data_IF_177268193823
#
_entry.id   IF_177268193823
#
_cell.length_a   1.000
_cell.length_b   1.000
_cell.length_c   1.000
_cell.angle_alpha   90.00
_cell.angle_beta   90.00
_cell.angle_gamma   90.00
#
_symmetry.space_group_name_H-M   'P 1'
#
loop_
_entity.id
_entity.type
_entity.pdbx_description
1 polymer ?
#
# COMPACT_ATOMS: atom_id res chain seq x y z
N UNK A 1 -18.40 -5.72 -14.54
CA UNK A 1 -19.13 -7.39 -14.66
C UNK A 1 -18.49 -7.89 -13.40
N UNK A 2 -19.62 -7.81 -12.19
CA UNK A 2 -19.17 -8.45 -10.93
C UNK A 2 -18.65 -9.71 -10.78
N UNK A 3 -17.84 -10.23 -10.90
CA UNK A 3 -17.03 -11.62 -11.33
C UNK A 3 -16.09 -11.79 -10.03
N UNK A 4 -16.52 -11.34 -8.93
CA UNK A 4 -15.80 -11.25 -7.17
C UNK A 4 -14.56 -12.22 -7.08
N UNK A 5 -15.49 -13.21 -7.53
CA UNK A 5 -14.33 -14.66 -7.43
C UNK A 5 -13.43 -14.99 -8.31
N UNK A 6 -13.42 -14.44 -9.58
CA UNK A 6 -12.18 -14.02 -10.41
C UNK A 6 -11.20 -13.13 -10.21
N UNK A 7 -11.71 -12.21 -9.83
CA UNK A 7 -11.29 -10.69 -9.10
C UNK A 7 -10.16 -11.42 -7.89
N UNK A 8 -11.28 -12.06 -6.77
CA UNK A 8 -10.64 -12.42 -5.86
C UNK A 8 -9.26 -13.81 -6.05
N UNK A 9 -9.68 -14.20 -7.12
CA UNK A 9 -8.42 -15.93 -7.56
C UNK A 9 -7.09 -14.87 -8.16
N UNK A 10 -7.63 -13.69 -8.99
CA UNK A 10 -6.43 -13.12 -9.35
C UNK A 10 -5.98 -12.44 -8.59
N UNK A 11 -6.28 -12.13 -7.65
CA UNK A 11 -5.62 -10.79 -6.24
C UNK A 11 -4.93 -11.93 -5.81
N UNK A 12 -5.14 -12.85 -5.01
CA UNK A 12 -4.60 -13.67 -4.53
C UNK A 12 -3.39 -14.44 -4.83
N UNK A 13 -3.31 -14.97 -5.99
CA UNK A 13 -1.66 -15.24 -7.19
C UNK A 13 -1.15 -14.07 -7.32
N UNK A 14 -1.75 -13.13 -7.46
CA UNK A 14 -0.89 -11.83 -7.48
C UNK A 14 -0.14 -11.24 -6.43
N UNK A 15 -0.70 -11.40 -4.90
CA UNK A 15 0.06 -11.87 -3.93
C UNK A 15 1.36 -12.56 -3.48
N UNK A 16 1.27 -13.72 -4.27
CA UNK A 16 2.12 -14.69 -3.90
C UNK A 16 3.22 -14.17 -4.89
N UNK A 17 2.67 -14.16 -6.36
CA UNK A 17 3.75 -13.50 -7.65
C UNK A 17 4.74 -12.27 -7.17
N UNK A 18 4.34 -11.10 -6.23
CA UNK A 18 4.94 -10.18 -6.06
C UNK A 18 6.08 -10.69 -5.22
N UNK A 19 5.89 -11.44 -4.17
CA UNK A 19 7.09 -12.07 -3.64
C UNK A 19 8.06 -12.86 -4.08
N UNK A 20 7.75 -13.11 -5.19
CA UNK A 20 8.81 -13.44 -6.01
C UNK A 20 9.67 -12.28 -7.06
N UNK A 21 10.83 -12.88 -6.82
CA UNK A 21 12.03 -11.78 -7.02
C UNK A 21 11.91 -11.04 -8.14
N UNK A 22 12.28 -9.97 -8.32
CA UNK A 22 12.28 -8.32 -9.40
C UNK A 22 13.03 -8.50 -10.25
N UNK A 23 13.98 -10.04 -10.29
CA UNK A 23 14.67 -10.62 -11.66
C UNK A 23 13.79 -10.82 -12.42
N UNK A 24 12.57 -11.26 -11.91
CA UNK A 24 12.13 -11.92 -13.16
C UNK A 24 10.99 -11.09 -13.97
N UNK A 25 10.82 -9.65 -13.48
CA UNK A 25 9.91 -9.03 -14.07
C UNK A 25 10.64 -7.90 -14.62
N UNK A 26 12.33 -7.54 -14.73
CA UNK A 26 13.56 -7.10 -15.19
C UNK A 26 13.59 -8.49 -16.44
N UNK A 27 13.71 -9.43 -16.17
CA UNK A 27 13.94 -10.31 -17.20
C UNK A 27 13.06 -10.67 -18.47
N UNK A 28 11.57 -10.57 -17.87
CA UNK A 28 10.71 -10.38 -18.67
C UNK A 28 10.39 -8.70 -19.76
N UNK A 29 11.18 -7.65 -19.30
CA UNK A 29 10.89 -6.06 -19.55
C UNK A 29 12.04 -6.28 -21.02
N UNK A 30 13.18 -7.31 -20.45
CA UNK A 30 14.35 -7.05 -21.32
C UNK A 30 13.87 -7.84 -22.61
N UNK A 31 13.29 -9.30 -22.30
CA UNK A 31 12.81 -9.59 -23.55
C UNK A 31 12.21 -9.50 -24.35
N UNK A 32 10.91 -9.01 -23.78
CA UNK A 32 9.56 -8.64 -24.19
C UNK A 32 9.28 -7.01 -24.92
N UNK A 33 9.59 -6.14 -24.24
CA UNK A 33 9.77 -4.98 -24.64
C UNK A 33 10.86 -4.29 -25.85
N UNK A 34 10.09 -3.13 -27.10
CA UNK A 34 10.62 -2.87 -27.46
C UNK A 34 11.99 -1.93 -26.84
N UNK A 35 12.84 -1.26 -27.80
CA UNK A 35 13.99 -0.89 -27.12
C UNK A 35 13.64 0.82 -26.94
N UNK A 36 12.54 0.78 -27.53
CA UNK A 36 12.31 2.90 -26.98
C UNK A 36 11.19 2.63 -25.22
N UNK A 37 10.89 1.36 -25.15
CA UNK A 37 10.58 1.18 -23.92
C UNK A 37 11.52 0.94 -22.91
N UNK A 38 12.48 -0.23 -23.30
CA UNK A 38 13.38 -0.82 -22.55
C UNK A 38 14.08 0.40 -21.75
N UNK A 39 15.09 1.69 -22.61
CA UNK A 39 15.63 2.95 -22.08
C UNK A 39 14.73 3.33 -20.89
N UNK A 40 13.15 3.68 -20.95
CA UNK A 40 12.54 4.27 -19.70
C UNK A 40 12.53 3.23 -18.63
N UNK A 41 12.35 1.80 -18.92
CA UNK A 41 12.36 0.77 -18.05
C UNK A 41 14.08 0.59 -17.49
N UNK A 42 15.11 0.02 -17.73
CA UNK A 42 16.00 0.63 -17.27
C UNK A 42 16.40 1.41 -16.22
N UNK A 43 16.07 2.58 -16.34
CA UNK A 43 16.09 3.88 -15.73
C UNK A 43 15.40 3.39 -14.10
N UNK A 44 13.98 2.85 -14.11
CA UNK A 44 13.59 2.49 -13.17
C UNK A 44 13.88 1.26 -12.11
N UNK A 45 14.47 0.19 -13.06
CA UNK A 45 15.27 -1.24 -12.60
C UNK A 45 16.79 -0.54 -12.15
N UNK A 46 17.03 0.54 -11.76
CA UNK A 46 18.22 0.91 -11.82
C UNK A 46 18.89 -0.46 -10.44
N UNK A 47 19.91 -0.95 -10.46
CA UNK A 47 20.44 -1.34 -9.58
C UNK A 47 20.99 -1.09 -8.51
N UNK A 48 21.63 0.26 -8.87
CA UNK A 48 22.26 1.31 -7.19
C UNK A 48 21.31 1.61 -6.97
N UNK A 49 20.09 2.36 -7.53
CA UNK A 49 18.81 2.87 -6.54
C UNK A 49 18.36 2.08 -5.96
N UNK A 50 17.68 0.59 -6.32
CA UNK A 50 17.18 -0.95 -5.80
C UNK A 50 18.32 -0.89 -4.50
N UNK A 51 19.65 -0.93 -5.05
CA UNK A 51 21.01 -1.25 -3.53
C UNK A 51 20.92 -0.03 -2.71
N UNK A 52 20.61 1.18 -2.86
CA UNK A 52 20.50 2.41 -2.16
C UNK A 52 19.52 2.31 -1.22
N UNK A 53 18.17 1.98 -1.58
CA UNK A 53 16.72 1.57 -0.48
C UNK A 53 17.56 0.19 0.10
N UNK A 54 17.68 -0.88 -0.44
CA UNK A 54 17.87 -1.67 0.05
C UNK A 54 19.18 -1.58 1.50
N UNK A 55 19.87 -1.52 1.17
CA UNK A 55 20.61 -0.33 2.36
C UNK A 55 20.09 0.30 3.47
N UNK A 56 19.34 1.45 2.85
CA UNK A 56 18.88 2.30 4.07
C UNK A 56 17.55 1.63 4.61
N UNK A 57 17.05 0.86 3.80
CA UNK A 57 15.93 -0.20 4.75
C UNK A 57 16.45 -0.86 6.16
N UNK A 58 17.96 -1.28 5.32
CA UNK A 58 18.82 -2.41 6.69
C UNK A 58 19.36 -1.40 8.18
N UNK A 59 19.13 -0.28 7.69
CA UNK A 59 19.68 0.66 8.79
C UNK A 59 18.16 1.31 9.77
N UNK A 60 16.85 0.76 9.12
CA UNK A 60 15.87 1.34 9.74
C UNK A 60 15.26 0.56 10.86
N UNK A 61 14.99 0.74 12.11
CA UNK A 61 14.56 0.24 13.13
C UNK A 61 13.42 -0.66 12.34
N UNK A 62 13.04 -2.37 13.44
CA UNK A 62 12.19 -3.33 12.31
C UNK A 62 11.10 -2.74 12.33
N UNK A 63 10.42 -2.04 13.45
CA UNK A 63 8.58 -1.33 13.22
C UNK A 63 8.71 -0.44 12.07
N UNK A 64 9.64 0.35 11.43
CA UNK A 64 9.76 1.25 9.93
C UNK A 64 9.56 0.42 9.29
N UNK A 65 10.10 -1.00 9.29
CA UNK A 65 9.26 -1.93 7.90
C UNK A 65 8.42 -2.15 8.26
N UNK A 66 7.73 -2.97 9.16
CA UNK A 66 6.91 -4.14 9.68
C UNK A 66 5.46 -3.15 9.74
N UNK A 67 5.30 -1.64 9.80
CA UNK A 67 4.10 -1.16 10.02
C UNK A 67 3.40 -1.12 8.66
N UNK A 68 4.03 -1.26 7.63
CA UNK A 68 3.53 -0.73 6.10
C UNK A 68 3.03 -2.31 6.00
N UNK A 69 3.69 -3.84 6.04
CA UNK A 69 3.37 -4.78 5.50
C UNK A 69 2.77 -5.50 6.32
N UNK A 70 2.24 -5.07 7.96
CA UNK A 70 1.62 -5.57 9.11
C UNK A 70 0.25 -4.93 8.48
N UNK A 71 0.10 -3.40 7.73
CA UNK A 71 -1.49 -3.21 7.52
C UNK A 71 -2.15 -3.78 5.78
N UNK A 72 -0.65 -4.25 5.24
CA UNK A 72 -1.25 -5.08 3.71
C UNK A 72 -2.05 -6.06 4.12
N UNK A 73 -1.16 -7.14 4.99
CA UNK A 73 -1.37 -8.38 5.44
C UNK A 73 -3.01 -8.25 6.12
N UNK A 74 -2.92 -7.28 6.78
CA UNK A 74 -4.33 -6.84 7.82
C UNK A 74 -5.47 -6.76 6.43
N UNK A 75 -5.39 -5.94 5.63
CA UNK A 75 -6.07 -5.68 4.37
C UNK A 75 -5.68 -7.05 3.61
N UNK A 76 -5.23 -7.51 3.34
CA UNK A 76 -5.40 -9.06 3.06
C UNK A 76 -6.28 -9.88 3.35
N UNK A 77 -5.98 -10.58 4.51
CA UNK A 77 -6.80 -11.05 4.96
C UNK A 77 -8.28 -10.41 5.27
N UNK A 78 -8.52 -9.13 5.72
CA UNK A 78 -9.75 -9.08 5.73
C UNK A 78 -10.54 -9.27 4.43
N UNK A 79 -10.14 -8.44 3.51
CA UNK A 79 -10.43 -8.49 2.14
C UNK A 79 -10.65 -10.11 1.86
N UNK A 80 -9.53 -11.05 1.67
CA UNK A 80 -10.47 -12.67 1.70
C UNK A 80 -11.20 -12.84 1.89
N UNK A 81 -11.48 -12.87 3.62
CA UNK A 81 -12.51 -13.21 4.65
C UNK A 81 -13.94 -12.68 3.83
N UNK A 82 -13.86 -11.53 3.50
CA UNK A 82 -15.19 -10.41 3.08
C UNK A 82 -15.84 -11.36 1.27
N UNK A 83 -14.36 -11.37 0.78
CA UNK A 83 -14.74 -11.93 -0.94
C UNK A 83 -15.14 -13.82 -0.73
N UNK A 84 -14.96 -14.21 0.77
CA UNK A 84 -15.25 -15.67 0.41
C UNK A 84 -16.97 -16.00 0.83
N UNK A 85 -16.86 -14.88 2.20
CA UNK A 85 -18.11 -14.60 2.47
C UNK A 85 -18.95 -13.68 2.16
N UNK A 86 -19.13 -13.07 0.63
CA UNK A 86 -19.75 -12.43 0.26
C UNK A 86 -21.16 -12.35 -0.08
N UNK A 87 -21.34 -13.65 -0.64
CA UNK A 87 -22.75 -14.12 -0.87
C UNK A 87 -23.82 -13.89 0.02
N UNK A 88 -23.53 -14.23 1.38
CA UNK A 88 -24.45 -13.97 2.40
C UNK A 88 -24.76 -12.68 3.01
N UNK A 89 -24.14 -11.63 2.68
CA UNK A 89 -23.74 -10.37 3.28
C UNK A 89 -24.12 -9.42 2.30
N UNK A 90 -24.49 -9.68 0.83
CA UNK A 90 -24.49 -8.32 0.22
C UNK A 90 -25.52 -8.85 -1.01
N UNK A 91 -26.21 -9.99 -1.18
CA UNK A 91 -27.23 -10.16 -2.03
C UNK A 91 -28.01 -9.05 -1.96
N UNK A 92 -28.38 -7.81 -1.53
CA UNK A 92 -29.23 -6.59 -1.74
C UNK A 92 -28.28 -5.25 -2.42
N UNK A 93 -27.10 -5.20 -1.75
CA UNK A 93 -26.13 -4.05 -2.16
C UNK A 93 -25.62 -4.46 -3.62
N UNK A 94 -26.06 -4.07 -4.45
CA UNK A 94 -25.20 -4.04 -6.07
C UNK A 94 -23.60 -3.55 -6.04
N UNK A 95 -23.70 -1.93 -5.62
CA UNK A 95 -22.51 -1.21 -5.46
C UNK A 95 -21.61 -1.11 -4.33
N UNK A 96 -21.79 -2.49 -3.71
CA UNK A 96 -20.80 -2.89 -2.45
C UNK A 96 -20.09 -4.11 -3.33
N UNK A 97 -20.78 -4.70 -4.24
CA UNK A 97 -19.80 -5.84 -4.82
C UNK A 97 -19.34 -5.45 -6.20
N UNK A 98 -19.69 -4.17 -6.78
CA UNK A 98 -18.69 -3.40 -7.72
C UNK A 98 -17.72 -2.64 -7.35
N UNK A 99 -17.54 -2.23 -5.73
CA UNK A 99 -16.41 -1.95 -5.21
C UNK A 99 -15.59 -2.83 -4.47
N UNK A 100 -15.98 -4.02 -3.79
CA UNK A 100 -14.95 -4.95 -3.55
C UNK A 100 -14.59 -5.17 -4.77
N UNK A 101 -15.07 -5.04 -6.07
CA UNK A 101 -14.89 -6.57 -7.52
C UNK A 101 -13.23 -5.22 -8.07
N UNK A 102 -13.76 -3.71 -7.83
CA UNK A 102 -12.85 -2.75 -8.16
C UNK A 102 -11.44 -2.69 -7.47
N UNK A 103 -11.73 -3.04 -6.13
CA UNK A 103 -10.65 -2.92 -4.96
C UNK A 103 -9.63 -4.27 -5.14
N UNK A 104 -10.02 -5.57 -5.51
CA UNK A 104 -9.64 -6.58 -5.97
C UNK A 104 -8.94 -7.14 -6.83
N UNK A 105 -9.46 -6.41 -7.64
CA UNK A 105 -8.97 -6.22 -9.64
C UNK A 105 -7.70 -4.95 -9.44
N UNK A 106 -7.50 -4.19 -8.81
CA UNK A 106 -6.90 -3.13 -8.54
C UNK A 106 -5.66 -3.30 -7.78
N UNK A 107 -5.73 -3.65 -6.48
CA UNK A 107 -5.10 -4.87 -5.51
C UNK A 107 -4.03 -5.25 -6.69
N UNK A 108 -4.90 -6.22 -7.43
CA UNK A 108 -4.11 -7.31 -8.05
C UNK A 108 -3.06 -6.98 -9.04
N UNK A 109 -3.39 -5.61 -9.76
CA UNK A 109 -2.41 -4.84 -10.35
C UNK A 109 -1.61 -3.89 -9.48
N UNK A 110 -1.85 -3.64 -8.22
CA UNK A 110 -0.99 -2.55 -7.26
C UNK A 110 0.17 -3.77 -6.90
N UNK A 111 -0.23 -5.26 -6.63
CA UNK A 111 0.84 -6.06 -6.51
C UNK A 111 1.66 -6.36 -7.27
N UNK A 112 1.34 -6.60 -8.57
CA UNK A 112 2.41 -6.69 -9.83
C UNK A 112 3.35 -5.18 -9.45
N UNK A 113 2.61 -4.35 -9.92
CA UNK A 113 3.47 -3.39 -10.03
C UNK A 113 4.35 -2.95 -8.79
N UNK A 114 4.33 -3.15 -7.18
CA UNK A 114 4.96 -3.10 -6.22
C UNK A 114 6.46 -3.78 -6.58
N UNK A 115 6.68 -4.55 -7.70
CA UNK A 115 7.53 -5.10 -7.68
C UNK A 115 8.52 -4.39 -8.33
N UNK A 116 8.39 -3.26 -8.49
CA UNK A 116 8.86 -2.08 -9.49
C UNK A 116 9.27 -0.94 -8.51
N UNK A 117 10.26 -0.58 -7.98
CA UNK A 117 10.59 0.65 -6.96
C UNK A 117 9.85 1.55 -7.35
N UNK A 118 9.25 2.19 -7.88
CA UNK A 118 8.44 3.17 -8.17
C UNK A 118 6.61 2.95 -7.76
N UNK A 119 6.46 1.60 -8.03
CA UNK A 119 5.11 1.16 -7.79
C UNK A 119 4.41 0.66 -6.47
N UNK A 120 5.08 0.94 -5.21
CA UNK A 120 4.80 1.55 -4.05
C UNK A 120 3.40 2.32 -3.64
N UNK A 121 3.53 3.26 -4.66
CA UNK A 121 2.36 3.99 -4.62
C UNK A 121 0.88 3.41 -5.07
N UNK A 122 0.97 2.29 -6.09
CA UNK A 122 -0.14 1.86 -5.96
C UNK A 122 -0.78 0.94 -5.06
N UNK A 123 0.18 0.44 -4.25
CA UNK A 123 -0.14 -0.45 -3.07
C UNK A 123 -0.92 0.24 -1.86
N UNK A 124 -0.28 1.88 -1.92
CA UNK A 124 -0.65 3.02 -0.83
C UNK A 124 -2.20 3.50 -1.30
N UNK A 125 -2.54 3.35 -2.78
CA UNK A 125 -3.89 4.03 -2.93
C UNK A 125 -4.40 2.54 -2.85
N UNK A 126 -4.28 1.00 -3.04
CA UNK A 126 -4.77 0.64 -3.13
C UNK A 126 -5.28 0.14 -1.13
N UNK A 127 -4.80 0.20 -0.63
CA UNK A 127 -5.05 0.36 1.11
C UNK A 127 -5.89 1.21 1.46
N UNK A 128 -5.64 2.61 1.00
CA UNK A 128 -6.46 3.63 0.74
C UNK A 128 -8.13 3.00 0.33
N UNK A 129 -8.24 2.63 -0.68
CA UNK A 129 -9.50 1.83 -1.05
C UNK A 129 -9.88 0.99 -0.17
N UNK A 130 -9.59 0.06 -0.06
CA UNK A 130 -9.27 -1.33 1.04
C UNK A 130 -10.13 -0.80 2.29
N UNK A 131 -9.33 -0.12 3.08
CA UNK A 131 -9.41 0.67 4.32
C UNK A 131 -10.75 1.01 4.29
N UNK A 132 -11.05 2.03 3.19
CA UNK A 132 -12.74 2.91 3.21
C UNK A 132 -13.83 1.52 2.90
N UNK A 133 -13.93 0.77 2.11
CA UNK A 133 -14.49 -0.53 2.21
C UNK A 133 -14.73 -1.06 3.16
N UNK A 134 -13.52 -1.76 3.78
CA UNK A 134 -13.58 -2.26 5.33
C UNK A 134 -14.68 -1.52 6.14
N UNK A 135 -14.17 -0.29 6.55
CA UNK A 135 -15.26 0.84 7.16
C UNK A 135 -16.55 0.83 7.01
N UNK A 136 -16.81 0.95 5.70
CA UNK A 136 -18.36 0.73 4.97
C UNK A 136 -18.49 -0.47 5.23
N UNK A 137 -17.94 -2.05 5.60
CA UNK A 137 -18.36 -2.88 5.18
C UNK A 137 -18.47 -3.14 7.13
N UNK A 138 -17.88 -2.73 7.84
CA UNK A 138 -18.13 -3.71 9.52
C UNK A 138 -18.88 -2.45 9.67
N UNK A 139 -19.58 -0.78 9.71
CA UNK A 139 -20.86 -0.30 10.15
C UNK A 139 -21.68 -0.89 9.43
N UNK A 140 -21.78 -1.54 8.84
CA UNK A 140 -23.18 -2.29 8.13
C UNK A 140 -23.55 -3.90 8.58
N UNK A 141 -22.58 -4.06 9.07
CA UNK A 141 -22.58 -5.75 10.15
C UNK A 141 -22.83 -5.67 11.46
N UNK A 142 -23.31 -6.85 11.42
CA UNK A 142 -23.79 -7.38 12.65
C UNK A 142 -23.63 -8.98 13.00
N UNK A 143 -23.06 -9.04 14.53
CA UNK A 143 -22.25 -10.66 14.64
C UNK A 143 -20.96 -10.46 15.16
N UNK A 144 -20.51 -11.93 14.97
CA UNK A 144 -19.07 -12.58 14.91
C UNK A 144 -17.55 -11.98 14.16
N UNK A 145 -18.75 -11.64 12.93
CA UNK A 145 -17.47 -10.51 12.12
C UNK A 145 -17.18 -9.27 12.69
N UNK A 146 -17.97 -8.55 12.96
CA UNK A 146 -17.60 -7.22 14.25
C UNK A 146 -16.75 -7.08 14.76
N UNK A 147 -16.35 -8.18 15.55
CA UNK A 147 -15.15 -8.35 16.24
C UNK A 147 -13.98 -8.44 15.73
N UNK A 148 -14.19 -9.42 14.65
CA UNK A 148 -12.65 -9.34 14.25
C UNK A 148 -12.18 -7.84 13.26
N UNK A 149 -12.72 -6.94 13.56
CA UNK A 149 -11.94 -5.62 12.98
C UNK A 149 -11.23 -5.14 14.70
N UNK A 150 -11.06 -5.89 15.61
CA UNK A 150 -10.61 -5.24 17.26
C UNK A 150 -9.56 -5.89 17.16
N UNK A 151 -8.60 -6.69 16.28
CA UNK A 151 -7.50 -7.49 15.89
C UNK A 151 -7.00 -6.70 15.16
N UNK A 152 -7.57 -5.87 14.46
CA UNK A 152 -6.76 -4.94 13.19
C UNK A 152 -6.26 -3.46 13.74
N UNK A 153 -7.28 -3.17 15.07
CA UNK A 153 -6.79 -2.14 15.86
C UNK A 153 -5.86 -2.02 16.01
N UNK A 154 -5.00 -3.18 16.89
CA UNK A 154 -3.56 -2.42 17.20
C UNK A 154 -2.21 -2.22 15.87
N UNK A 155 -2.77 -2.74 14.79
CA UNK A 155 -2.06 -2.85 13.72
C UNK A 155 -2.18 -1.40 12.75
N UNK A 156 -3.73 -1.07 13.04
CA UNK A 156 -4.18 0.05 12.55
C UNK A 156 -2.94 1.67 12.98
N UNK A 157 -3.12 1.26 14.35
CA UNK A 157 -2.73 1.96 15.29
C UNK A 157 -0.92 1.99 15.32
N UNK A 158 -0.61 0.70 15.01
CA UNK A 158 1.01 0.51 14.80
C UNK A 158 1.36 1.71 13.33
N UNK A 159 0.52 1.14 12.32
CA UNK A 159 0.83 2.12 11.22
C UNK A 159 0.59 3.81 11.09
N UNK A 160 -0.47 4.21 12.04
CA UNK A 160 -0.94 5.44 12.25
C UNK A 160 0.26 6.47 13.04
N UNK A 161 0.54 5.72 13.99
CA UNK A 161 1.90 6.44 14.96
C UNK A 161 3.22 6.40 14.03
N UNK A 162 3.56 5.37 13.57
CA UNK A 162 4.84 4.59 12.66
C UNK A 162 4.72 6.20 11.15
N UNK A 163 3.70 6.48 10.64
CA UNK A 163 3.60 7.41 9.78
C UNK A 163 3.25 8.87 9.89
N UNK A 164 3.29 9.18 11.16
CA UNK A 164 2.72 10.17 11.96
C UNK A 164 4.79 10.81 12.02
N UNK A 165 5.21 9.66 12.48
CA UNK A 165 6.56 9.87 12.83
C UNK A 165 7.34 10.26 11.83
N UNK A 166 7.07 9.05 10.95
CA UNK A 166 7.79 9.83 9.34
C UNK A 166 7.64 10.74 8.72
N UNK A 167 6.39 11.20 8.81
CA UNK A 167 5.93 12.62 8.38
C UNK A 167 6.51 13.80 9.04
N UNK A 168 6.96 14.01 10.50
CA UNK A 168 6.77 14.84 11.16
C UNK A 168 8.97 15.03 10.94
N UNK A 169 9.42 13.95 10.37
CA UNK A 169 10.62 13.98 10.19
C UNK A 169 11.10 14.76 7.82
N UNK A 170 9.93 14.81 7.71
CA UNK A 170 9.83 15.87 6.60
C UNK A 170 9.49 16.94 6.89
N UNK A 171 8.76 17.60 7.96
CA UNK A 171 7.76 18.19 7.89
C UNK A 171 9.06 19.52 8.20
N UNK A 172 9.34 20.19 8.23
CA UNK A 172 10.07 21.62 8.41
C UNK A 172 9.12 22.51 9.36
N UNK A 173 9.91 23.27 10.25
CA UNK A 173 9.46 24.16 11.33
C UNK A 173 8.95 25.02 10.61
N UNK A 174 9.80 25.82 9.64
CA UNK A 174 9.18 26.73 8.68
C UNK A 174 7.80 26.17 7.63
N UNK A 175 7.36 25.46 7.46
CA UNK A 175 6.46 24.85 6.53
C UNK A 175 5.05 24.73 7.92
N UNK A 176 5.53 24.91 8.91
CA UNK A 176 4.08 25.13 10.04
C UNK A 176 3.75 26.56 10.11
N UNK A 177 4.95 27.49 10.57
CA UNK A 177 4.84 28.49 10.93
C UNK A 177 5.24 29.49 10.21
N UNK A 178 6.09 29.33 8.60
CA UNK A 178 5.43 30.32 7.73
C UNK A 178 4.72 30.59 6.85
N UNK A 179 4.52 31.21 5.77
CA UNK A 179 4.28 31.04 4.74
C UNK A 179 4.80 30.36 3.66
N UNK A 180 3.45 29.51 3.24
CA UNK A 180 4.12 28.55 1.86
C UNK A 180 5.01 29.62 0.99
N UNK A 181 4.70 30.46 0.93
CA UNK A 181 5.55 31.90 -0.45
C UNK A 181 7.07 31.80 0.63
N UNK A 182 6.92 31.96 1.62
CA UNK A 182 8.20 32.46 2.08
C UNK A 182 9.15 31.69 2.57
N UNK A 183 8.56 29.91 3.07
CA UNK A 183 9.69 29.00 2.75
C UNK A 183 10.16 28.59 1.65
N UNK A 184 10.01 28.71 0.54
CA UNK A 184 10.60 28.75 -0.52
C UNK A 184 11.96 29.65 -0.12
N UNK A 185 12.17 30.70 0.11
CA UNK A 185 13.59 31.25 0.00
C UNK A 185 14.11 31.16 1.13
N UNK A 186 13.23 30.29 2.24
CA UNK A 186 14.69 30.32 3.55
C UNK A 186 14.43 28.52 3.44
N UNK A 187 16.11 28.05 3.04
CA UNK A 187 16.17 27.10 3.56
C UNK A 187 17.23 26.97 4.72
N UNK A 188 16.18 26.50 5.94
CA UNK A 188 16.70 26.04 7.18
C UNK A 188 16.14 24.57 7.48
N UNK A 189 16.98 23.74 7.44
CA UNK A 189 16.65 22.06 7.61
C UNK A 189 16.63 21.67 9.25
N UNK A 190 15.98 22.32 9.93
CA UNK A 190 15.90 22.19 10.99
C UNK A 190 14.28 21.28 10.87
N UNK A 191 14.45 19.84 10.99
CA UNK A 191 13.21 19.00 11.19
C UNK A 191 12.48 19.08 12.54
N UNK A 192 11.15 19.06 12.71
CA UNK A 192 10.19 18.86 13.56
C UNK A 192 10.37 17.78 14.93
N UNK A 193 11.13 16.53 14.14
CA UNK A 193 11.30 15.75 15.15
C UNK A 193 12.83 16.53 15.65
N UNK A 194 14.04 16.85 15.39
CA UNK A 194 15.06 17.36 15.59
C UNK A 194 14.98 18.29 17.12
N UNK A 195 13.95 18.67 17.63
CA UNK A 195 12.92 19.76 18.72
C UNK A 195 12.35 19.18 19.55
N UNK A 196 11.75 17.55 19.41
CA UNK A 196 10.92 16.97 19.90
C UNK A 196 12.14 15.63 20.55
N UNK A 197 13.05 15.58 20.31
CA UNK A 197 14.34 14.68 20.90
C UNK A 197 14.65 15.32 22.67
#
# INVERSE_FOLDING_TARGET
GNRIYIYYILFVATVFISEFDISFFRDLSIQYFPQLLQERVSGYLDENYAKSLDDYIKTLNWYVEMHKKALEWFIIVVLSLIALNYQFLFSKLDKAKSYLSFILLFGAFGNILNTIPSGGRFMTLFSFFAISFIVIYYKNMYGFVKNSIVLGVPVILLFIIVSFRLGFDYVNIFALVGNPLTTLFLDNEISLMDLIK
#
